data_IF_984205528380
#
_entry.id   IF_984205528380
#
_cell.length_a   1.000
_cell.length_b   1.000
_cell.length_c   1.000
_cell.angle_alpha   90.00
_cell.angle_beta   90.00
_cell.angle_gamma   90.00
#
_symmetry.space_group_name_H-M   'P 1'
#
loop_
_entity.id
_entity.type
_entity.pdbx_description
1 polymer ?
#
# COMPACT_ATOMS: atom_id res chain seq x y z
N UNK A 1 8.95 -38.42 -7.69
CA UNK A 1 8.33 -38.77 -6.74
C UNK A 1 8.16 -38.64 -4.88
N UNK A 2 7.40 -38.83 -4.49
CA UNK A 2 7.18 -38.73 -3.15
C UNK A 2 7.06 -39.85 -2.08
N UNK A 3 8.36 -40.47 -1.50
CA UNK A 3 8.67 -41.70 -1.08
C UNK A 3 7.77 -42.32 -0.35
N UNK A 4 6.80 -41.47 0.40
CA UNK A 4 5.92 -42.19 0.90
C UNK A 4 4.32 -42.37 0.74
N UNK A 5 4.16 -41.39 -0.64
CA UNK A 5 2.79 -41.90 -0.87
C UNK A 5 2.64 -42.41 -2.69
N UNK A 6 3.60 -41.93 -3.43
CA UNK A 6 3.84 -42.81 -4.48
C UNK A 6 2.71 -41.78 -5.39
N UNK A 7 2.20 -40.76 -5.42
CA UNK A 7 1.46 -39.70 -6.00
C UNK A 7 2.66 -38.69 -6.79
N UNK A 8 2.83 -38.58 -7.99
CA UNK A 8 3.43 -37.63 -8.52
C UNK A 8 3.58 -36.25 -7.46
N UNK A 9 4.37 -35.43 -7.11
CA UNK A 9 4.94 -34.49 -6.76
C UNK A 9 4.37 -33.42 -7.85
N UNK A 10 2.87 -32.96 -8.06
CA UNK A 10 2.47 -31.78 -8.76
C UNK A 10 3.01 -30.14 -7.97
N UNK A 11 4.33 -29.81 -8.63
CA UNK A 11 4.71 -28.74 -8.59
C UNK A 11 3.70 -27.59 -8.67
N UNK A 12 2.61 -27.41 -8.14
CA UNK A 12 1.48 -26.08 -7.36
C UNK A 12 2.06 -24.92 -8.27
N UNK A 13 3.73 -24.39 -7.89
CA UNK A 13 3.97 -23.36 -8.33
C UNK A 13 4.52 -22.94 -9.90
N UNK A 14 4.54 -24.30 -10.55
CA UNK A 14 4.70 -24.95 -11.92
C UNK A 14 3.15 -24.64 -12.64
N UNK A 15 2.23 -25.10 -11.77
CA UNK A 15 1.07 -25.16 -12.27
C UNK A 15 0.73 -23.38 -12.27
N UNK A 16 0.26 -22.98 -11.52
CA UNK A 16 -0.14 -20.86 -11.74
C UNK A 16 0.82 -20.36 -12.18
N UNK A 17 2.35 -20.87 -12.25
CA UNK A 17 3.25 -19.84 -13.75
C UNK A 17 2.83 -20.46 -14.86
N UNK A 18 2.72 -21.67 -15.03
CA UNK A 18 2.23 -22.17 -16.50
C UNK A 18 0.67 -22.01 -16.82
N UNK A 19 0.08 -21.72 -16.13
CA UNK A 19 -1.76 -21.44 -16.14
C UNK A 19 -1.53 -20.00 -16.86
N UNK A 20 -0.50 -18.72 -16.13
CA UNK A 20 -1.16 -17.76 -16.62
C UNK A 20 0.45 -17.36 -17.54
N UNK A 21 1.01 -18.22 -18.25
CA UNK A 21 1.65 -18.03 -19.28
C UNK A 21 0.88 -18.82 -20.46
N UNK A 22 0.34 -20.01 -20.14
CA UNK A 22 -0.53 -20.33 -21.07
C UNK A 22 -2.20 -19.26 -21.67
N UNK A 23 -2.08 -18.77 -20.52
CA UNK A 23 -3.48 -17.76 -20.76
C UNK A 23 -3.15 -16.52 -21.28
N UNK A 24 -1.73 -16.11 -21.23
CA UNK A 24 -0.76 -14.93 -21.53
C UNK A 24 -0.44 -15.48 -23.07
N UNK A 25 -0.23 -16.53 -23.38
CA UNK A 25 0.14 -16.79 -24.75
C UNK A 25 -1.04 -17.14 -25.65
N UNK A 26 -2.45 -18.25 -24.78
CA UNK A 26 -3.53 -17.86 -25.35
C UNK A 26 -4.34 -16.71 -25.91
N UNK A 27 -4.13 -15.87 -24.97
CA UNK A 27 -4.48 -14.18 -25.10
C UNK A 27 -3.84 -13.62 -26.08
N UNK A 28 -2.72 -13.67 -26.61
CA UNK A 28 -1.59 -13.40 -27.50
C UNK A 28 -1.82 -13.82 -28.73
N UNK A 29 -2.10 -15.43 -29.05
CA UNK A 29 -2.67 -16.06 -30.55
C UNK A 29 -3.92 -15.53 -30.60
N UNK A 30 -4.87 -14.96 -29.51
CA UNK A 30 -6.24 -14.88 -29.94
C UNK A 30 -6.36 -13.11 -30.09
N UNK A 31 -5.09 -12.04 -29.21
CA UNK A 31 -5.14 -11.24 -29.83
C UNK A 31 -4.62 -11.13 -31.61
N UNK A 32 -3.65 -11.82 -31.75
CA UNK A 32 -3.41 -11.92 -33.34
C UNK A 32 -4.65 -12.33 -34.25
N UNK A 33 -5.41 -13.25 -33.64
CA UNK A 33 -6.77 -13.53 -34.01
C UNK A 33 -7.70 -12.33 -34.53
N UNK A 34 -7.88 -11.75 -33.36
CA UNK A 34 -8.51 -10.17 -33.15
C UNK A 34 -8.13 -9.09 -34.07
N UNK A 35 -6.87 -9.22 -34.56
CA UNK A 35 -6.15 -8.18 -35.24
C UNK A 35 -7.09 -8.12 -36.80
N UNK A 36 -7.52 -8.96 -37.28
CA UNK A 36 -8.41 -9.87 -38.32
C UNK A 36 -9.98 -9.38 -38.79
N UNK A 37 -10.12 -8.84 -37.16
CA UNK A 37 -11.84 -9.20 -37.09
C UNK A 37 -12.10 -7.14 -37.03
N UNK A 38 -12.89 -6.65 -37.66
CA UNK A 38 -13.57 -5.57 -37.51
C UNK A 38 -13.87 -4.94 -35.84
N UNK A 39 -13.25 -3.76 -35.10
CA UNK A 39 -13.56 -3.41 -33.83
C UNK A 39 -14.98 -3.15 -33.70
N UNK A 40 -15.89 -3.17 -34.52
CA UNK A 40 -17.14 -3.02 -34.06
C UNK A 40 -18.15 -4.42 -34.05
N UNK A 41 -17.55 -5.08 -34.08
CA UNK A 41 -18.06 -6.74 -34.53
C UNK A 41 -19.06 -7.46 -32.70
N UNK A 42 -19.65 -8.00 -32.86
CA UNK A 42 -20.23 -8.49 -31.37
C UNK A 42 -19.32 -9.43 -30.66
N UNK A 43 -18.42 -9.95 -31.72
CA UNK A 43 -17.38 -10.84 -30.81
C UNK A 43 -16.59 -9.63 -30.20
N UNK A 44 -16.04 -9.18 -30.43
CA UNK A 44 -15.36 -7.95 -29.31
C UNK A 44 -16.14 -7.59 -28.31
N UNK A 45 -17.45 -7.31 -28.63
CA UNK A 45 -17.71 -6.79 -27.02
C UNK A 45 -17.93 -8.14 -25.95
N UNK A 46 -18.61 -9.00 -26.68
CA UNK A 46 -18.42 -10.42 -25.96
C UNK A 46 -16.81 -11.33 -25.38
N UNK A 47 -16.00 -10.65 -26.08
CA UNK A 47 -14.78 -10.85 -25.82
C UNK A 47 -13.89 -10.05 -24.58
N UNK A 48 -13.87 -8.54 -24.65
CA UNK A 48 -13.91 -8.06 -23.81
C UNK A 48 -14.62 -8.19 -22.75
N UNK A 49 -15.50 -8.25 -22.68
CA UNK A 49 -16.00 -8.88 -21.02
C UNK A 49 -16.00 -9.96 -20.77
N UNK A 50 -14.97 -11.05 -21.19
CA UNK A 50 -14.29 -11.97 -21.03
C UNK A 50 -13.05 -11.58 -20.42
N UNK A 51 -12.40 -10.77 -20.43
CA UNK A 51 -11.23 -9.78 -20.53
C UNK A 51 -11.01 -9.41 -19.16
N UNK A 52 -10.04 -9.57 -18.42
CA UNK A 52 -9.41 -9.09 -17.28
C UNK A 52 -9.27 -7.18 -17.57
N UNK A 53 -9.55 -6.53 -16.40
CA UNK A 53 -9.40 -4.85 -16.87
C UNK A 53 -7.79 -4.62 -17.26
N UNK A 54 -6.85 -5.35 -16.88
CA UNK A 54 -5.38 -5.73 -16.76
C UNK A 54 -5.08 -5.85 -18.32
N UNK A 55 -5.21 -6.54 -18.67
CA UNK A 55 -5.59 -7.40 -20.22
C UNK A 55 -6.35 -6.33 -21.03
N UNK A 56 -7.30 -5.34 -20.74
CA UNK A 56 -7.61 -4.30 -21.37
C UNK A 56 -6.87 -2.61 -21.25
N UNK A 57 -6.22 -3.13 -20.25
CA UNK A 57 -4.89 -2.00 -20.14
C UNK A 57 -3.80 -2.32 -21.29
N UNK A 58 -3.48 -3.36 -20.98
CA UNK A 58 -2.19 -3.69 -22.12
C UNK A 58 -2.28 -3.67 -23.25
N UNK A 59 -3.78 -4.13 -23.60
CA UNK A 59 -4.42 -3.79 -25.18
C UNK A 59 -4.48 -2.39 -25.50
N UNK A 60 -5.04 -1.45 -24.76
CA UNK A 60 -5.19 0.00 -24.82
C UNK A 60 -4.26 0.65 -24.82
N UNK A 61 -2.76 0.13 -24.21
CA UNK A 61 -1.48 0.83 -24.49
C UNK A 61 -0.55 0.09 -25.87
N UNK A 62 -0.92 -0.97 -26.64
CA UNK A 62 -0.45 -1.47 -27.42
C UNK A 62 -0.75 -1.49 -28.73
N UNK A 63 -2.39 -1.15 -29.24
CA UNK A 63 -2.82 -1.01 -30.39
C UNK A 63 -4.03 0.62 -30.30
N UNK A 64 -4.47 1.12 -31.17
CA UNK A 64 -4.81 2.13 -31.59
C UNK A 64 -6.76 1.94 -31.69
N UNK A 65 -6.65 0.68 -32.13
CA UNK A 65 -8.33 -0.25 -33.14
C UNK A 65 -8.55 -0.48 -31.61
N UNK A 66 -7.88 -1.57 -30.86
CA UNK A 66 -8.22 -1.96 -29.92
C UNK A 66 -8.99 -0.89 -28.27
N UNK A 67 -7.97 0.26 -28.73
CA UNK A 67 -8.48 1.31 -27.59
C UNK A 67 -9.97 1.99 -27.86
N UNK A 68 -10.65 2.27 -28.70
CA UNK A 68 -11.63 2.65 -29.33
C UNK A 68 -12.94 1.78 -28.60
N UNK A 69 -12.59 -0.07 -28.92
CA UNK A 69 -13.07 -0.68 -28.81
C UNK A 69 -13.63 -1.07 -26.98
N UNK A 70 -12.36 -0.78 -26.66
CA UNK A 70 -12.36 -0.32 -24.79
C UNK A 70 -13.31 0.42 -24.40
N UNK A 71 -12.85 1.69 -25.20
CA UNK A 71 -13.80 2.53 -24.86
C UNK A 71 -15.55 2.37 -24.81
N UNK A 72 -15.76 1.74 -26.21
CA UNK A 72 -17.55 1.90 -26.43
C UNK A 72 -17.55 0.38 -26.01
N UNK A 73 -16.91 -0.68 -25.01
CA UNK A 73 -17.27 -1.61 -24.30
C UNK A 73 -17.78 -0.77 -22.86
N UNK A 74 -16.46 -0.24 -22.02
CA UNK A 74 -16.83 0.52 -21.11
C UNK A 74 -17.95 1.34 -20.88
N UNK A 75 -18.37 2.10 -21.96
CA UNK A 75 -19.82 2.75 -22.37
C UNK A 75 -20.57 2.02 -22.48
N UNK A 76 -20.95 1.21 -22.58
CA UNK A 76 -22.02 0.23 -23.07
C UNK A 76 -22.13 -1.13 -21.49
N UNK A 77 -21.12 -1.38 -20.84
CA UNK A 77 -21.57 -2.38 -19.93
C UNK A 77 -21.24 -1.10 -18.33
N UNK A 78 -21.08 -0.07 -18.02
CA UNK A 78 -21.15 0.93 -16.72
C UNK A 78 -22.22 1.89 -17.49
N UNK A 79 -23.46 2.07 -17.51
CA UNK A 79 -23.98 2.38 -18.16
C UNK A 79 -24.03 4.25 -17.47
N UNK A 80 -24.09 3.79 -15.99
CA UNK A 80 -24.00 4.60 -14.80
C UNK A 80 -23.06 5.80 -15.12
N UNK A 81 -21.74 5.28 -15.33
CA UNK A 81 -20.68 5.91 -15.42
C UNK A 81 -20.59 6.85 -16.62
N UNK A 82 -21.32 6.16 -17.95
CA UNK A 82 -20.79 7.15 -18.77
C UNK A 82 -22.58 8.21 -18.93
N UNK A 83 -23.45 7.96 -18.08
CA UNK A 83 -24.39 9.40 -17.43
C UNK A 83 -23.88 10.30 -17.32
N UNK A 84 -23.62 9.91 -15.88
CA UNK A 84 -22.41 10.91 -14.97
C UNK A 84 -21.54 11.68 -15.81
N UNK A 85 -21.43 11.34 -17.18
CA UNK A 85 -20.23 12.40 -17.73
C UNK A 85 -20.74 12.40 -18.82
N UNK A 86 -21.48 13.47 -19.13
CA UNK A 86 -22.26 13.95 -20.63
C UNK A 86 -21.18 14.69 -21.65
N UNK A 87 -19.67 14.50 -20.94
CA UNK A 87 -18.67 14.97 -22.17
C UNK A 87 -17.33 14.58 -22.67
N UNK A 88 -17.95 13.38 -22.63
CA UNK A 88 -17.01 12.62 -23.81
C UNK A 88 -16.76 12.92 -25.34
N UNK A 89 -15.95 13.96 -25.26
CA UNK A 89 -15.49 14.28 -26.46
C UNK A 89 -14.91 13.16 -27.46
N UNK A 90 -15.03 12.82 -29.03
CA UNK A 90 -14.41 11.87 -29.78
C UNK A 90 -12.94 11.63 -29.47
N UNK A 91 -12.16 10.87 -29.06
CA UNK A 91 -10.88 10.85 -28.76
C UNK A 91 -9.63 11.14 -29.84
N UNK A 92 -8.85 12.29 -29.90
CA UNK A 92 -8.30 12.64 -30.71
C UNK A 92 -7.49 11.30 -30.72
N UNK A 93 -6.53 10.81 -32.13
CA UNK A 93 -5.65 9.91 -32.10
C UNK A 93 -4.78 9.92 -31.33
N UNK A 94 -4.52 9.21 -30.21
CA UNK A 94 -3.38 9.54 -29.28
C UNK A 94 -3.42 8.16 -28.25
N UNK A 95 -2.07 8.13 -27.76
CA UNK A 95 -1.78 7.17 -26.84
C UNK A 95 -2.68 7.26 -25.43
N UNK A 96 -2.69 6.58 -24.21
CA UNK A 96 -3.50 6.81 -22.63
C UNK A 96 -3.48 7.83 -22.15
N UNK A 97 -2.64 8.35 -22.76
CA UNK A 97 -2.58 10.05 -22.24
C UNK A 97 -3.54 11.22 -22.67
N UNK A 98 -4.33 11.55 -23.93
CA UNK A 98 -4.86 11.68 -24.81
C UNK A 98 -6.17 11.46 -24.19
N UNK A 99 -6.42 10.55 -23.21
CA UNK A 99 -7.97 10.31 -22.58
C UNK A 99 -8.51 11.42 -21.89
N UNK A 100 -9.55 11.36 -21.54
CA UNK A 100 -10.19 12.43 -20.60
C UNK A 100 -9.65 12.01 -19.63
N UNK A 101 -9.37 13.13 -18.52
CA UNK A 101 -8.86 12.81 -17.33
C UNK A 101 -9.55 11.91 -16.37
N UNK A 102 -11.09 11.87 -16.68
CA UNK A 102 -11.76 10.85 -15.73
C UNK A 102 -11.58 9.67 -16.28
N UNK A 103 -11.52 9.38 -17.16
CA UNK A 103 -11.11 7.90 -17.86
C UNK A 103 -9.78 7.28 -17.52
N UNK A 104 -8.71 8.74 -17.82
CA UNK A 104 -7.51 8.04 -17.10
C UNK A 104 -7.46 7.54 -15.78
N UNK A 105 -8.31 8.15 -14.77
CA UNK A 105 -8.26 8.03 -13.36
C UNK A 105 -8.98 6.97 -13.43
N UNK A 106 -10.04 6.80 -13.79
CA UNK A 106 -11.22 5.33 -13.50
C UNK A 106 -10.13 3.82 -13.67
N UNK A 107 -9.62 4.17 -15.47
CA UNK A 107 -8.69 3.02 -15.33
C UNK A 107 -7.50 3.01 -14.36
N UNK A 108 -6.70 3.78 -13.92
CA UNK A 108 -6.00 4.19 -12.81
C UNK A 108 -6.37 3.60 -11.34
N UNK A 109 -7.50 3.66 -11.30
CA UNK A 109 -7.94 3.12 -10.05
C UNK A 109 -8.15 1.58 -10.06
N UNK A 110 -8.11 0.56 -11.03
CA UNK A 110 -8.16 -0.90 -11.13
C UNK A 110 -6.74 -1.50 -11.42
N UNK A 111 -5.60 -0.74 -11.72
CA UNK A 111 -4.38 -0.89 -11.47
C UNK A 111 -3.83 -0.85 -9.55
N UNK A 112 -3.09 -2.09 -9.51
CA UNK A 112 -2.51 -2.30 -8.10
C UNK A 112 -1.32 -1.31 -8.42
N UNK A 113 -1.34 -1.05 -6.74
CA UNK A 113 -0.05 0.15 -6.56
C UNK A 113 1.43 -0.01 -7.59
N UNK A 114 1.68 -1.78 -7.89
CA UNK A 114 3.01 -2.01 -8.36
C UNK A 114 2.87 -1.46 -10.53
N UNK A 115 1.14 -1.23 -10.78
CA UNK A 115 1.30 -1.37 -12.11
C UNK A 115 1.37 0.19 -12.20
N UNK A 116 0.67 0.78 -11.45
CA UNK A 116 0.55 2.25 -11.23
C UNK A 116 1.99 2.62 -11.16
N UNK A 117 2.73 2.19 -10.54
CA UNK A 117 4.47 2.63 -9.90
C UNK A 117 4.73 2.62 -11.95
N UNK A 118 4.58 1.36 -12.18
CA UNK A 118 5.52 1.24 -13.92
C UNK A 118 4.81 2.31 -14.73
N UNK A 119 3.45 2.27 -15.32
CA UNK A 119 2.91 3.34 -15.19
C UNK A 119 3.08 4.70 -15.24
N UNK A 120 3.54 5.29 -14.16
CA UNK A 120 4.04 6.47 -13.25
C UNK A 120 5.61 6.19 -13.71
N UNK A 121 6.49 5.44 -14.22
CA UNK A 121 7.95 5.47 -14.86
C UNK A 121 8.34 5.73 -16.43
N UNK A 122 6.84 5.32 -17.34
CA UNK A 122 6.68 5.57 -18.04
C UNK A 122 7.47 7.15 -19.15
N UNK A 123 6.26 7.86 -18.47
CA UNK A 123 6.77 9.67 -18.34
C UNK A 123 6.45 10.71 -17.77
N UNK A 124 6.76 11.89 -17.88
CA UNK A 124 6.43 13.05 -16.31
C UNK A 124 5.06 12.75 -16.43
N UNK A 125 3.86 12.84 -17.30
CA UNK A 125 2.76 13.25 -17.23
C UNK A 125 1.84 12.03 -16.66
N UNK A 126 2.38 10.61 -17.05
CA UNK A 126 1.78 9.63 -16.43
C UNK A 126 2.02 9.81 -14.79
N UNK A 127 3.35 10.01 -14.36
CA UNK A 127 3.91 10.17 -12.94
C UNK A 127 3.09 11.33 -11.98
N UNK A 128 2.84 12.20 -13.10
CA UNK A 128 1.99 13.39 -12.38
C UNK A 128 0.64 13.07 -11.94
N UNK A 129 -0.11 12.24 -12.74
CA UNK A 129 -1.31 11.09 -12.99
C UNK A 129 -1.43 10.83 -11.77
N UNK A 130 -0.68 9.58 -11.75
CA UNK A 130 -0.48 8.37 -10.81
C UNK A 130 -0.23 8.78 -9.13
N UNK A 131 0.43 10.17 -8.99
CA UNK A 131 0.61 10.83 -8.29
C UNK A 131 -0.43 11.31 -7.16
N UNK A 132 -1.41 12.00 -8.59
CA UNK A 132 -2.53 12.86 -8.21
C UNK A 132 -4.07 11.65 -7.61
N UNK A 133 -3.73 10.83 -8.38
CA UNK A 133 -4.79 9.35 -8.39
C UNK A 133 -4.00 8.70 -6.49
N UNK A 134 -3.04 8.54 -6.21
CA UNK A 134 -2.68 8.21 -5.18
C UNK A 134 -3.33 9.19 -3.85
N UNK A 135 -2.90 10.72 -3.86
CA UNK A 135 -3.60 11.10 -2.79
C UNK A 135 -5.41 11.22 -2.84
N UNK A 136 -5.73 11.17 -3.96
CA UNK A 136 -7.02 10.97 -4.14
C UNK A 136 -7.43 9.75 -3.44
N UNK A 137 -7.60 8.56 -4.01
CA UNK A 137 -7.16 6.91 -2.95
C UNK A 137 -7.08 7.66 -1.33
N UNK A 138 -5.90 7.85 -1.06
CA UNK A 138 -6.22 8.70 0.48
C UNK A 138 -7.04 9.26 0.99
N UNK A 139 -7.31 10.49 0.12
CA UNK A 139 -8.49 10.94 0.86
C UNK A 139 -9.36 10.68 1.00
N UNK A 140 -9.72 9.39 -0.04
CA UNK A 140 -11.26 8.61 0.21
C UNK A 140 -11.27 7.43 1.10
N UNK A 141 -9.79 7.72 1.69
CA UNK A 141 -9.74 6.67 2.87
C UNK A 141 -10.57 7.33 4.18
N UNK A 142 -10.53 8.49 4.15
CA UNK A 142 -10.59 9.02 5.75
C UNK A 142 -12.20 9.65 5.40
N UNK A 143 -12.42 9.70 3.42
CA UNK A 143 -14.10 10.22 3.70
C UNK A 143 -14.93 9.89 4.28
N UNK A 144 -15.04 8.13 4.76
CA UNK A 144 -16.00 7.99 5.68
C UNK A 144 -16.23 7.94 7.39
N UNK A 145 -14.77 8.64 8.10
CA UNK A 145 -14.54 9.23 8.98
C UNK A 145 -14.93 10.62 8.88
N UNK A 146 -14.98 11.41 7.83
CA UNK A 146 -15.68 12.78 7.66
C UNK A 146 -14.40 13.88 8.24
N UNK A 147 -13.10 13.19 8.02
CA UNK A 147 -11.67 13.66 8.02
C UNK A 147 -11.39 14.23 6.52
N UNK A 148 -10.38 15.77 6.20
CA UNK A 148 -10.10 16.06 4.85
C UNK A 148 -8.46 14.81 5.10
N UNK A 149 -8.39 15.26 4.23
CA UNK A 149 -6.95 14.64 3.45
C UNK A 149 -5.90 15.86 3.96
N UNK A 150 -6.14 17.09 4.15
CA UNK A 150 -5.42 18.35 4.19
C UNK A 150 -4.90 18.30 5.79
N UNK A 151 -6.06 17.68 6.66
CA UNK A 151 -6.47 18.03 7.39
C UNK A 151 -4.97 16.91 8.47
N UNK A 152 -5.29 15.62 8.08
CA UNK A 152 -4.58 14.48 8.06
C UNK A 152 -2.98 14.98 7.61
N UNK A 153 -2.25 15.41 6.55
CA UNK A 153 -1.37 15.65 5.82
C UNK A 153 -0.63 16.78 6.47
N UNK A 154 -1.61 17.40 7.42
CA UNK A 154 -1.00 18.64 8.05
C UNK A 154 -0.54 18.06 9.77
N UNK A 155 -0.99 17.14 10.40
CA UNK A 155 -1.00 16.41 11.54
C UNK A 155 0.60 15.71 10.98
N UNK A 156 0.47 14.93 10.39
CA UNK A 156 1.36 13.70 9.36
C UNK A 156 2.92 14.66 9.44
N UNK A 157 2.34 15.67 8.37
CA UNK A 157 3.79 16.82 8.59
C UNK A 157 4.21 17.36 10.04
N UNK A 158 3.71 17.37 10.80
CA UNK A 158 3.83 18.20 12.37
C UNK A 158 4.29 16.70 13.45
N UNK A 159 3.56 15.91 13.22
CA UNK A 159 4.33 14.59 14.32
C UNK A 159 4.75 14.04 13.82
N UNK A 160 4.90 13.62 12.62
CA UNK A 160 5.95 12.92 12.34
C UNK A 160 4.64 11.08 12.23
N UNK A 161 3.22 11.18 12.69
CA UNK A 161 2.29 10.40 12.49
C UNK A 161 2.51 9.51 10.97
N UNK A 162 1.90 8.33 11.22
CA UNK A 162 2.32 7.38 9.55
C UNK A 162 0.66 6.74 10.05
N UNK A 163 0.02 6.39 8.57
CA UNK A 163 -1.23 5.32 7.99
C UNK A 163 -0.51 4.18 8.05
N UNK A 164 -0.85 3.39 8.98
CA UNK A 164 -0.87 2.38 8.66
C UNK A 164 -1.58 1.30 8.70
N UNK A 165 -1.28 -0.87 8.33
CA UNK A 165 -2.41 -1.56 8.86
C UNK A 165 -3.04 -1.69 7.89
N UNK A 166 -4.26 -2.93 7.70
CA UNK A 166 -5.37 -2.79 6.75
C UNK A 166 -5.69 -1.80 5.35
N UNK A 167 -5.53 -0.42 6.10
CA UNK A 167 -6.09 0.58 4.60
C UNK A 167 -4.61 0.90 3.62
N UNK A 168 -3.24 0.20 4.48
CA UNK A 168 -2.32 0.07 3.46
C UNK A 168 -2.43 -0.79 2.34
N UNK A 169 -2.73 -1.67 3.17
CA UNK A 169 -3.33 -3.10 1.89
C UNK A 169 -4.41 -2.52 1.02
N UNK A 170 -5.08 -2.28 1.15
CA UNK A 170 -6.45 -1.42 0.26
C UNK A 170 -5.69 -0.47 -0.74
N UNK A 171 -4.75 0.37 -0.05
CA UNK A 171 -4.54 1.40 -1.21
C UNK A 171 -3.43 1.00 -2.12
N UNK A 172 -2.87 -0.42 -1.72
CA UNK A 172 -1.94 -0.95 -2.56
C UNK A 172 -2.38 -2.21 -3.31
N UNK A 173 -3.67 -2.44 -3.44
CA UNK A 173 -4.39 -3.60 -4.21
C UNK A 173 -5.15 -2.95 -5.00
N UNK A 174 -5.84 -3.30 -6.30
CA UNK A 174 -6.23 -2.91 -7.45
C UNK A 174 -7.40 -3.02 -6.83
N UNK A 175 -8.69 -2.15 -7.35
CA UNK A 175 -10.17 -1.88 -6.78
C UNK A 175 -10.83 -3.19 -6.66
N UNK A 176 -10.51 -4.25 -7.77
CA UNK A 176 -11.42 -5.09 -7.83
C UNK A 176 -11.28 -6.16 -6.59
N UNK A 177 -9.76 -6.13 -5.70
CA UNK A 177 -9.35 -7.24 -4.90
C UNK A 177 -9.57 -5.96 -3.77
N UNK A 178 -9.49 -4.70 -3.38
CA UNK A 178 -9.30 -3.83 -2.39
C UNK A 178 -10.81 -3.92 -1.89
N UNK A 179 -12.40 -4.17 -2.11
CA UNK A 179 -12.92 -4.62 -2.11
C UNK A 179 -13.29 -5.68 -0.22
N UNK A 180 -12.41 -6.59 -0.81
CA UNK A 180 -11.81 -7.26 0.46
C UNK A 180 -11.28 -6.73 1.97
N UNK A 181 -10.41 -5.85 1.21
CA UNK A 181 -9.76 -5.05 1.97
C UNK A 181 -10.29 -3.31 2.69
N UNK A 182 -12.05 -3.38 2.73
CA UNK A 182 -12.53 -2.66 3.35
C UNK A 182 -12.19 -2.40 4.76
N UNK A 183 -11.38 -1.24 5.47
CA UNK A 183 -10.92 -1.32 6.58
C UNK A 183 -12.42 -0.38 7.25
N UNK A 184 -12.35 -0.99 8.86
CA UNK A 184 -13.44 -0.72 9.55
C UNK A 184 -13.01 0.38 10.76
N UNK A 185 -11.30 0.71 10.48
CA UNK A 185 -10.19 1.00 11.49
C UNK A 185 -9.37 2.10 10.61
N UNK A 186 -8.88 2.93 11.06
CA UNK A 186 -7.72 3.75 10.80
C UNK A 186 -6.62 3.33 11.48
N UNK A 187 -5.46 2.73 11.35
CA UNK A 187 -4.78 2.66 12.18
C UNK A 187 -3.32 3.97 12.32
N UNK A 188 -3.31 4.82 13.04
CA UNK A 188 -2.34 5.90 13.22
C UNK A 188 -1.44 5.46 14.31
N UNK A 189 0.20 5.32 13.39
CA UNK A 189 1.61 5.33 14.35
C UNK A 189 2.14 6.40 14.48
N UNK A 190 2.26 7.06 15.99
CA UNK A 190 2.77 8.30 16.37
C UNK A 190 3.60 8.05 17.21
N UNK A 191 4.78 8.85 16.87
CA UNK A 191 6.11 9.07 17.96
C UNK A 191 5.62 9.30 19.43
N UNK A 192 6.40 8.49 20.22
CA UNK A 192 6.25 8.51 21.64
C UNK A 192 5.62 10.12 22.22
N UNK A 193 6.89 11.15 21.76
CA UNK A 193 6.74 12.12 22.02
C UNK A 193 5.39 13.45 21.13
N UNK A 194 5.13 12.76 20.16
CA UNK A 194 4.31 13.23 19.28
C UNK A 194 2.42 12.80 19.88
N UNK A 195 2.52 11.65 20.49
CA UNK A 195 1.23 11.09 20.67
C UNK A 195 0.00 11.68 21.14
N UNK A 196 0.25 12.52 22.21
CA UNK A 196 -0.69 13.36 23.30
C UNK A 196 -1.25 14.55 21.77
N UNK A 197 -0.13 15.12 21.58
CA UNK A 197 -0.18 16.31 20.35
C UNK A 197 -1.58 15.42 19.18
N UNK A 198 -1.17 14.40 18.40
CA UNK A 198 -2.12 14.31 17.77
C UNK A 198 -3.37 13.50 18.42
N UNK A 199 -3.72 12.83 19.50
CA UNK A 199 -5.21 12.71 20.35
C UNK A 199 -5.90 13.76 20.14
N UNK A 200 -5.34 15.31 20.88
CA UNK A 200 -5.69 16.13 20.88
C UNK A 200 -5.79 17.45 19.97
N UNK A 201 -4.89 17.41 18.64
CA UNK A 201 -5.08 17.82 17.42
C UNK A 201 -6.58 17.13 16.66
N UNK A 202 -6.75 16.08 16.60
CA UNK A 202 -7.72 15.21 16.08
C UNK A 202 -9.05 15.45 16.84
N UNK A 203 -9.13 15.59 18.09
CA UNK A 203 -10.46 16.10 19.15
C UNK A 203 -10.72 17.59 19.01
N UNK A 204 -9.88 18.37 18.26
CA UNK A 204 -10.19 19.86 18.42
C UNK A 204 -10.81 20.07 16.90
N UNK A 205 -9.83 19.61 15.70
CA UNK A 205 -9.54 19.65 14.28
C UNK A 205 -11.08 19.16 13.37
N UNK A 206 -11.67 17.94 14.48
CA UNK A 206 -12.90 17.16 14.36
C UNK A 206 -13.62 16.44 14.96
N UNK A 207 -14.80 16.35 15.05
CA UNK A 207 -15.73 15.47 15.92
C UNK A 207 -15.07 14.13 16.77
N UNK A 208 -13.71 13.80 16.60
CA UNK A 208 -13.16 12.45 17.39
C UNK A 208 -13.39 12.92 18.54
N UNK A 209 -13.38 11.91 19.61
CA UNK A 209 -13.25 11.75 21.14
C UNK A 209 -12.49 10.28 21.55
N UNK A 210 -11.59 10.74 22.29
CA UNK A 210 -11.00 9.39 23.11
C UNK A 210 -11.79 8.82 23.79
N UNK A 211 -12.24 7.67 23.47
CA UNK A 211 -13.06 6.69 24.18
C UNK A 211 -12.37 5.53 24.97
N UNK A 212 -11.48 5.22 24.36
CA UNK A 212 -10.68 4.34 25.36
C UNK A 212 -9.37 4.29 25.28
N UNK A 213 -8.81 4.07 26.68
CA UNK A 213 -6.97 4.12 26.12
C UNK A 213 -6.60 2.85 27.14
N UNK A 214 -5.67 2.33 26.29
CA UNK A 214 -4.83 0.96 27.17
C UNK A 214 -3.30 1.20 26.63
N UNK A 215 -2.55 0.53 28.30
CA UNK A 215 -1.23 0.28 27.60
C UNK A 215 -1.34 -0.71 26.99
N UNK A 216 -0.41 -0.85 25.55
CA UNK A 216 -0.18 -2.53 24.70
C UNK A 216 0.00 -3.51 25.31
N UNK A 217 -0.79 -4.06 25.40
CA UNK A 217 -0.46 -5.91 25.57
C UNK A 217 -0.61 -6.39 24.71
N UNK A 218 0.07 -5.89 23.58
CA UNK A 218 0.15 -6.78 21.80
C UNK A 218 1.32 -7.61 22.32
N UNK A 219 2.58 -7.30 23.36
CA UNK A 219 3.79 -7.95 23.09
C UNK A 219 4.53 -7.50 22.74
N UNK A 220 4.19 -6.35 21.38
CA UNK A 220 4.91 -5.66 20.22
C UNK A 220 5.91 -5.04 21.06
N UNK A 221 7.22 -5.00 20.84
CA UNK A 221 8.06 -4.26 20.83
C UNK A 221 7.95 -3.20 20.15
N UNK A 222 7.85 -1.61 20.45
CA UNK A 222 7.65 -0.93 19.29
C UNK A 222 6.33 0.04 20.17
N UNK A 223 5.37 -0.76 21.08
CA UNK A 223 4.12 -0.07 21.08
C UNK A 223 4.04 0.02 22.81
N UNK A 224 3.58 1.29 23.29
CA UNK A 224 3.77 1.93 24.81
C UNK A 224 1.71 1.42 25.33
N UNK A 225 0.66 2.34 23.78
CA UNK A 225 -0.13 2.63 24.28
C UNK A 225 -0.66 2.68 22.81
N UNK A 226 -2.15 3.00 22.79
CA UNK A 226 -3.29 2.48 22.02
C UNK A 226 -4.55 3.26 22.56
N UNK A 227 -4.85 4.17 21.50
CA UNK A 227 -5.81 5.14 22.12
C UNK A 227 -6.88 4.85 21.18
N UNK A 228 -8.51 4.88 21.53
CA UNK A 228 -9.56 4.59 20.32
C UNK A 228 -10.13 5.40 20.28
N UNK A 229 -10.30 6.62 19.56
CA UNK A 229 -11.17 7.64 18.74
C UNK A 229 -12.50 7.03 18.65
N UNK A 230 -13.95 7.61 18.52
CA UNK A 230 -14.83 7.36 18.34
C UNK A 230 -15.38 8.90 17.60
N UNK A 231 -16.75 8.91 16.84
CA UNK A 231 -16.85 9.86 16.56
C UNK A 231 -18.91 9.56 16.61
N UNK A 232 -19.17 10.29 17.64
CA UNK A 232 -20.50 10.61 18.12
C UNK A 232 -21.20 8.69 18.82
N UNK A 233 -21.94 8.76 19.42
CA UNK A 233 -22.92 7.49 19.71
C UNK A 233 -23.25 7.23 18.47
N UNK A 234 -22.77 5.88 18.47
CA UNK A 234 -23.31 5.05 17.48
C UNK A 234 -22.71 4.78 16.44
N UNK A 235 -21.51 5.54 15.46
CA UNK A 235 -20.81 5.37 14.43
C UNK A 235 -19.48 3.91 15.30
N UNK A 236 -19.68 3.00 14.32
CA UNK A 236 -18.86 1.78 14.48
C UNK A 236 -17.61 1.98 13.74
N UNK A 237 -17.16 3.69 13.09
CA UNK A 237 -15.88 4.13 12.37
C UNK A 237 -15.31 4.26 13.72
N UNK A 238 -14.10 3.67 13.90
CA UNK A 238 -12.74 3.77 14.73
C UNK A 238 -11.56 4.44 14.21
N UNK A 239 -10.68 5.29 14.67
CA UNK A 239 -9.32 5.60 14.82
C UNK A 239 -8.63 5.36 15.87
N UNK A 240 -7.70 4.26 15.29
CA UNK A 240 -6.72 3.62 16.31
C UNK A 240 -5.13 4.11 16.52
N UNK A 241 -4.87 5.19 17.34
CA UNK A 241 -3.78 6.00 17.76
C UNK A 241 -2.75 5.23 18.47
N UNK A 242 -1.98 4.31 17.90
CA UNK A 242 -1.08 3.89 17.97
C UNK A 242 0.35 4.75 19.17
N UNK A 243 0.78 4.59 20.06
CA UNK A 243 1.74 5.04 20.36
C UNK A 243 3.06 4.37 20.54
N UNK A 244 3.64 4.71 19.79
CA UNK A 244 5.32 4.43 19.83
C UNK A 244 5.86 4.25 21.00
N UNK A 245 6.86 3.06 21.67
CA UNK A 245 7.32 3.00 22.73
C UNK A 245 8.44 4.20 22.75
N UNK A 246 8.94 4.52 21.23
CA UNK A 246 10.04 6.26 21.07
C UNK A 246 9.74 6.17 19.99
N UNK A 247 10.76 7.23 19.81
CA UNK A 247 10.16 8.30 18.09
C UNK A 247 9.76 7.70 16.78
N UNK A 248 10.50 6.37 17.03
CA UNK A 248 10.28 5.65 15.65
C UNK A 248 9.33 4.94 15.51
N UNK A 249 8.53 5.70 14.69
CA UNK A 249 7.09 5.23 13.68
C UNK A 249 7.17 3.87 13.12
N UNK A 250 8.04 3.87 12.31
CA UNK A 250 8.44 3.19 11.34
C UNK A 250 8.54 1.17 12.54
N UNK A 251 9.01 1.55 13.32
CA UNK A 251 9.87 0.34 13.80
C UNK A 251 8.67 -0.77 14.67
N UNK A 252 7.19 -0.10 15.13
CA UNK A 252 6.29 -1.33 15.33
C UNK A 252 5.74 -1.38 14.06
N UNK A 253 5.51 -0.98 12.81
CA UNK A 253 5.36 -1.40 11.54
C UNK A 253 5.93 -2.60 11.28
N UNK A 254 7.34 -2.26 10.98
CA UNK A 254 8.20 -3.16 10.70
C UNK A 254 8.18 -4.37 11.54
N UNK A 255 7.29 -4.55 13.05
CA UNK A 255 7.02 -6.02 14.08
C UNK A 255 5.91 -6.53 13.61
N UNK A 256 4.87 -5.95 12.73
CA UNK A 256 3.63 -6.65 12.92
C UNK A 256 3.53 -8.06 12.56
N UNK A 257 2.85 -8.57 12.70
CA UNK A 257 2.19 -10.16 12.69
C UNK A 257 2.55 -10.97 11.14
N UNK A 258 2.56 -9.92 10.79
CA UNK A 258 2.59 -10.65 9.25
C UNK A 258 3.47 -9.86 8.12
N UNK A 259 4.21 -9.94 7.02
CA UNK A 259 4.82 -9.51 6.22
C UNK A 259 3.85 -8.59 5.37
N UNK A 260 2.70 -8.91 4.67
CA UNK A 260 1.52 -8.40 4.40
C UNK A 260 0.73 -7.21 4.45
N UNK A 261 1.52 -6.65 5.78
CA UNK A 261 1.00 -5.20 6.17
C UNK A 261 2.07 -4.71 6.78
N UNK A 262 3.21 -4.76 6.22
CA UNK A 262 3.95 -3.89 6.74
C UNK A 262 4.18 -2.50 5.69
N UNK A 263 4.09 -1.99 5.61
CA UNK A 263 4.09 -0.43 4.61
C UNK A 263 3.01 0.63 5.92
N UNK A 264 3.10 1.67 4.92
CA UNK A 264 2.21 2.74 5.52
C UNK A 264 2.46 4.34 4.89
N UNK A 265 1.98 5.14 4.94
CA UNK A 265 1.49 6.73 4.41
C UNK A 265 1.95 7.56 5.30
N UNK A 266 2.65 8.45 4.75
CA UNK A 266 3.54 9.45 5.38
C UNK A 266 2.87 10.85 4.76
N UNK A 267 3.06 11.65 5.21
CA UNK A 267 3.25 13.12 4.64
C UNK A 267 3.37 13.02 3.32
N UNK A 268 4.59 12.35 3.01
CA UNK A 268 5.59 12.16 2.13
C UNK A 268 4.99 11.45 0.45
N UNK A 269 4.55 10.27 1.22
CA UNK A 269 3.98 9.26 0.01
C UNK A 269 3.35 7.78 1.29
N UNK A 270 3.44 6.63 0.21
CA UNK A 270 3.04 5.47 0.17
C UNK A 270 4.39 4.45 0.42
N UNK A 271 4.73 3.59 1.10
CA UNK A 271 5.45 2.82 1.12
C UNK A 271 5.36 1.42 1.21
N UNK A 272 6.09 0.37 0.30
CA UNK A 272 6.00 -0.99 0.99
C UNK A 272 7.04 -1.69 1.27
N UNK A 273 7.25 -2.58 2.57
CA UNK A 273 8.47 -3.03 2.91
C UNK A 273 8.69 -4.51 2.01
N UNK A 274 7.40 -5.34 1.68
CA UNK A 274 6.94 -6.46 0.96
C UNK A 274 6.10 -6.34 -0.49
N UNK A 275 6.50 -5.27 -1.16
CA UNK A 275 5.12 -5.46 -2.45
C UNK A 275 5.36 -6.90 -3.36
N UNK A 276 6.53 -7.61 -2.71
CA UNK A 276 5.94 -8.72 -3.87
C UNK A 276 5.05 -9.61 -3.22
N UNK A 277 5.35 -9.99 -2.12
CA UNK A 277 4.39 -10.98 -1.32
C UNK A 277 2.57 -10.10 -1.11
N UNK A 278 2.73 -8.92 -1.10
CA UNK A 278 1.36 -8.71 -1.09
C UNK A 278 0.64 -8.82 -2.35
N UNK A 279 1.37 -8.56 -3.71
CA UNK A 279 0.80 -8.22 -4.83
C UNK A 279 0.71 -10.16 -5.60
N UNK A 280 1.47 -11.34 -4.96
CA UNK A 280 1.36 -12.56 -4.76
C UNK A 280 0.25 -13.05 -4.03
N UNK A 281 -0.43 -12.00 -3.01
CA UNK A 281 -1.66 -12.19 -2.00
C UNK A 281 -0.87 -13.63 -1.21
N UNK A 282 0.30 -12.98 -0.93
CA UNK A 282 1.09 -14.43 0.09
C UNK A 282 1.53 -13.19 1.53
N UNK A 283 1.89 -13.85 2.54
CA UNK A 283 2.23 -13.26 3.89
C UNK A 283 3.32 -14.13 4.77
N UNK A 284 4.35 -14.01 5.31
CA UNK A 284 5.09 -14.49 5.99
C UNK A 284 4.78 -14.28 7.55
N UNK A 285 4.45 -15.23 8.46
CA UNK A 285 4.40 -14.65 9.76
C UNK A 285 5.62 -14.71 10.44
N UNK A 286 4.85 -13.12 11.06
CA UNK A 286 6.33 -12.66 11.91
C UNK A 286 6.41 -13.98 13.22
N UNK A 287 7.55 -14.77 13.33
CA UNK A 287 7.42 -15.96 14.35
C UNK A 287 7.14 -15.67 15.61
N UNK A 288 8.04 -14.70 16.46
CA UNK A 288 7.94 -14.32 17.63
C UNK A 288 5.97 -14.10 18.25
N UNK A 289 5.20 -14.00 16.94
CA UNK A 289 3.79 -13.74 17.32
C UNK A 289 2.88 -15.77 17.52
N UNK A 290 4.02 -16.61 17.11
CA UNK A 290 3.62 -17.79 17.33
C UNK A 290 3.90 -18.65 18.41
N UNK A 291 5.03 -17.82 18.86
CA UNK A 291 6.04 -17.97 20.70
C UNK A 291 5.09 -17.17 21.62
N UNK A 292 3.74 -16.36 21.29
CA UNK A 292 3.73 -15.29 22.27
C UNK A 292 2.95 -16.58 23.83
N UNK A 293 3.39 -15.77 24.68
CA UNK A 293 3.42 -16.21 26.45
C UNK A 293 2.28 -16.58 26.64
N UNK A 294 1.15 -15.36 26.61
CA UNK A 294 -0.54 -15.54 26.70
C UNK A 294 -1.34 -15.83 25.93
N UNK A 295 -2.08 -17.14 26.12
CA UNK A 295 -3.32 -17.38 25.38
C UNK A 295 -3.83 -16.31 24.52
N UNK A 296 -4.33 -15.23 25.39
CA UNK A 296 -5.04 -14.02 24.98
C UNK A 296 -4.65 -13.28 23.56
N UNK A 297 -3.03 -13.17 24.08
CA UNK A 297 -2.14 -12.22 22.90
C UNK A 297 -1.87 -13.39 21.75
N UNK A 298 -1.98 -14.69 22.01
CA UNK A 298 -1.87 -15.72 20.71
C UNK A 298 -2.96 -15.69 19.95
N UNK A 299 -4.43 -15.50 20.73
CA UNK A 299 -5.97 -15.80 19.89
C UNK A 299 -6.46 -14.44 19.24
N UNK A 300 -5.62 -13.18 19.76
CA UNK A 300 -5.30 -11.98 19.12
C UNK A 300 -4.49 -12.29 17.71
N UNK A 301 -3.46 -12.08 18.01
CA UNK A 301 -2.38 -12.98 16.80
C UNK A 301 -3.25 -13.40 15.88
N UNK A 302 -3.51 -15.06 16.05
CA UNK A 302 -4.64 -15.52 15.55
C UNK A 302 -5.68 -14.52 14.92
N UNK A 303 -6.89 -14.35 15.30
CA UNK A 303 -7.72 -13.66 14.91
C UNK A 303 -7.71 -12.36 14.18
N UNK A 304 -6.18 -11.99 13.86
CA UNK A 304 -5.62 -10.72 12.84
C UNK A 304 -4.91 -11.53 11.49
N UNK A 305 -4.45 -12.73 11.92
CA UNK A 305 -4.08 -13.92 10.75
C UNK A 305 -5.53 -14.38 9.76
N UNK A 306 -6.38 -14.83 10.60
CA UNK A 306 -7.71 -15.05 10.22
C UNK A 306 -8.59 -13.84 9.03
N UNK A 307 -8.30 -12.72 9.52
CA UNK A 307 -8.91 -11.76 9.00
C UNK A 307 -8.14 -11.21 7.77
N UNK A 308 -6.90 -11.64 7.65
CA UNK A 308 -6.41 -11.27 6.26
C UNK A 308 -6.91 -12.78 5.42
N UNK A 309 -6.28 -13.84 6.02
CA UNK A 309 -6.91 -15.28 5.20
C UNK A 309 -8.11 -15.26 4.52
N UNK A 310 -9.36 -14.61 5.36
CA UNK A 310 -10.62 -14.43 4.61
C UNK A 310 -10.37 -13.21 3.66
N UNK A 311 -9.49 -12.54 3.41
CA UNK A 311 -8.96 -11.65 2.58
C UNK A 311 -8.52 -12.02 1.45
N UNK A 312 -8.02 -13.39 1.14
CA UNK A 312 -7.46 -13.88 0.44
C UNK A 312 -5.97 -14.03 0.07
N UNK A 313 -4.92 -13.87 1.78
CA UNK A 313 -3.94 -14.12 1.87
C UNK A 313 -3.87 -14.99 2.13
N UNK A 314 -2.77 -15.90 1.44
CA UNK A 314 -1.72 -17.25 2.57
C UNK A 314 -0.73 -16.79 3.09
N UNK A 315 -0.69 -17.23 3.91
CA UNK A 315 0.09 -17.38 5.03
C UNK A 315 1.52 -18.55 5.24
N UNK A 316 2.51 -18.27 5.19
CA UNK A 316 3.63 -18.70 5.44
C UNK A 316 4.45 -18.71 6.37
N UNK A 317 4.82 -20.21 6.86
CA UNK A 317 5.81 -19.62 8.28
C UNK A 317 7.28 -19.70 7.83
N UNK A 318 7.27 -20.24 6.59
CA UNK A 318 8.58 -20.65 5.94
C UNK A 318 8.25 -20.09 4.06
N UNK A 319 9.28 -19.09 3.78
CA UNK A 319 8.99 -18.80 2.47
C UNK A 319 10.26 -19.32 1.32
N UNK A 320 9.99 -20.77 1.42
CA UNK A 320 10.66 -21.30 0.51
C UNK A 320 10.57 -21.56 -1.05
N UNK A 321 11.16 -20.22 -1.56
CA UNK A 321 10.97 -19.68 -2.92
C UNK A 321 12.31 -20.06 -3.38
N UNK A 322 13.05 -20.62 -4.81
CA UNK A 322 14.31 -20.45 -5.06
C UNK A 322 14.60 -19.30 -4.87
N UNK A 323 15.82 -18.76 -4.04
CA UNK A 323 16.62 -17.47 -4.21
C UNK A 323 17.83 -17.77 -3.61
N UNK A 324 19.06 -16.93 -3.91
CA UNK A 324 20.18 -16.63 -3.35
C UNK A 324 20.12 -16.45 -1.93
N UNK A 325 20.26 -17.09 -0.85
CA UNK A 325 20.55 -16.49 0.94
C UNK A 325 21.34 -15.92 1.08
N UNK A 326 20.68 -14.45 1.35
CA UNK A 326 21.66 -13.36 2.46
C UNK A 326 21.43 -12.38 0.93
N UNK A 327 21.09 -12.36 0.15
CA UNK A 327 21.19 -11.48 -1.26
C UNK A 327 19.93 -11.69 -2.25
N UNK A 328 19.33 -12.44 -1.87
CA UNK A 328 17.31 -11.67 -2.50
C UNK A 328 17.24 -11.19 -1.44
N UNK A 329 16.51 -9.93 -2.21
CA UNK A 329 15.67 -8.81 -1.38
C UNK A 329 14.32 -9.73 -0.53
N UNK A 330 13.70 -11.19 -1.26
CA UNK A 330 12.85 -11.67 -0.68
C UNK A 330 13.67 -13.23 0.24
N UNK A 331 14.49 -13.03 0.69
CA UNK A 331 15.25 -14.02 1.24
C UNK A 331 14.77 -13.82 2.92
N UNK A 332 14.37 -14.58 3.83
CA UNK A 332 14.51 -14.52 5.02
C UNK A 332 15.30 -13.89 6.12
N UNK A 333 16.69 -14.67 5.21
CA UNK A 333 18.22 -13.96 6.06
C UNK A 333 18.92 -12.65 5.47
N UNK A 334 18.02 -12.19 4.73
CA UNK A 334 18.29 -10.97 4.39
C UNK A 334 18.28 -9.91 4.94
N UNK A 335 19.13 -8.99 5.64
CA UNK A 335 18.66 -7.61 6.51
C UNK A 335 18.17 -6.62 5.15
N UNK A 336 17.17 -6.50 5.64
CA UNK A 336 16.26 -5.55 4.84
C UNK A 336 16.81 -4.14 5.25
N UNK A 337 16.38 -3.42 4.16
CA UNK A 337 16.58 -1.61 4.98
C UNK A 337 15.59 -0.88 4.39
N UNK A 338 14.82 0.14 4.83
CA UNK A 338 13.93 1.06 3.85
C UNK A 338 14.43 1.38 2.77
N UNK A 339 15.19 1.81 2.50
CA UNK A 339 16.05 2.23 1.44
C UNK A 339 16.61 1.61 0.47
N UNK A 340 16.47 0.08 0.36
CA UNK A 340 16.17 -1.29 -0.06
C UNK A 340 16.01 -1.16 -1.35
N UNK A 341 16.15 -2.03 -2.23
CA UNK A 341 15.59 -1.91 -3.53
C UNK A 341 14.68 -3.02 -3.83
N UNK A 342 14.25 -3.83 -2.94
CA UNK A 342 13.11 -4.48 -2.06
C UNK A 342 11.84 -3.97 -1.93
N UNK A 343 12.10 -2.91 -1.43
CA UNK A 343 10.82 -1.63 -0.88
C UNK A 343 10.24 -1.29 -1.98
N UNK A 344 9.19 -0.66 -2.61
CA UNK A 344 8.04 0.02 -3.23
C UNK A 344 7.71 1.25 -2.36
N UNK A 345 8.10 2.90 -3.02
CA UNK A 345 8.19 3.88 -2.87
C UNK A 345 7.30 4.65 -3.81
N UNK A 346 5.95 5.48 -3.42
CA UNK A 346 5.47 6.23 -4.07
C UNK A 346 5.45 7.24 -3.51
N UNK A 347 6.15 8.57 -3.97
CA UNK A 347 5.68 10.29 -3.40
C UNK A 347 4.35 10.53 -3.75
N UNK A 348 4.19 11.35 -2.94
CA UNK A 348 2.93 12.53 -3.75
C UNK A 348 3.45 13.98 -3.72
N UNK A 349 4.63 14.22 -3.72
CA UNK A 349 4.60 15.42 -4.23
C UNK A 349 6.12 15.07 -5.49
N UNK A 350 6.19 16.27 -6.69
CA UNK A 350 7.16 16.45 -7.31
C UNK A 350 7.82 17.28 -6.50
N UNK A 351 9.23 16.92 -6.02
CA UNK A 351 10.38 17.63 -5.44
C UNK A 351 10.22 18.94 -6.88
N UNK A 352 9.54 19.77 -5.91
CA UNK A 352 10.05 21.24 -5.96
C UNK A 352 11.11 22.12 -4.93
N UNK A 353 11.54 20.59 -4.05
CA UNK A 353 12.64 20.90 -3.11
C UNK A 353 14.00 20.83 -4.24
N UNK A 354 14.78 21.43 -5.02
CA UNK A 354 15.49 22.19 -5.73
C UNK A 354 16.50 21.25 -5.65
N UNK A 355 16.72 20.54 -7.39
CA UNK A 355 18.21 20.19 -7.50
C UNK A 355 19.16 19.27 -6.42
N UNK A 356 19.34 18.46 -6.62
CA UNK A 356 20.11 17.39 -6.44
C UNK A 356 19.90 16.40 -7.72
N UNK A 357 20.55 16.32 -8.85
CA UNK A 357 20.46 15.79 -9.76
C UNK A 357 20.97 14.34 -9.89
N UNK A 358 20.86 13.74 -8.14
CA UNK A 358 21.80 12.26 -7.97
C UNK A 358 20.85 11.54 -7.71
N UNK A 359 19.80 10.36 -7.62
CA UNK A 359 19.49 9.98 -6.90
C UNK A 359 18.95 9.67 -5.84
N UNK A 360 18.47 10.82 -4.92
CA UNK A 360 18.14 11.02 -3.39
C UNK A 360 16.84 10.69 -3.15
N UNK A 361 16.35 9.22 -3.43
CA UNK A 361 14.79 8.70 -3.05
C UNK A 361 14.65 8.31 -1.88
N UNK A 362 15.37 9.04 -0.66
CA UNK A 362 15.54 9.17 0.36
C UNK A 362 14.34 9.82 1.31
N UNK A 363 13.36 9.83 2.05
CA UNK A 363 11.86 10.63 2.29
C UNK A 363 12.85 11.22 3.43
N UNK A 364 12.56 12.42 3.94
CA UNK A 364 13.28 13.28 4.83
C UNK A 364 13.10 12.47 6.19
N UNK A 365 13.98 12.20 7.21
CA UNK A 365 14.06 11.42 8.05
C UNK A 365 14.28 10.29 8.44
N UNK A 366 14.00 9.73 7.14
CA UNK A 366 14.32 8.01 7.16
C UNK A 366 16.01 7.93 7.64
N UNK A 367 15.57 7.26 8.84
CA UNK A 367 16.23 6.27 9.69
C UNK A 367 16.37 4.85 8.85
N UNK A 368 17.53 4.30 8.81
CA UNK A 368 18.44 2.96 8.83
C UNK A 368 17.37 1.85 9.31
N UNK A 369 15.96 1.63 9.62
CA UNK A 369 15.73 0.43 9.97
C UNK A 369 16.40 -0.62 9.33
N UNK A 370 16.39 -1.51 10.36
CA UNK A 370 16.99 -2.69 9.52
C UNK A 370 15.89 -3.69 10.04
N UNK A 371 15.55 -4.47 9.28
CA UNK A 371 14.52 -5.97 9.69
C UNK A 371 14.96 -7.41 8.84
N UNK A 372 14.44 -8.23 9.27
CA UNK A 372 14.32 -9.56 8.87
C UNK A 372 13.35 -10.12 7.79
N UNK A 373 13.15 -10.62 6.80
CA UNK A 373 12.36 -10.44 5.83
C UNK A 373 11.29 -11.60 6.35
N UNK A 374 9.83 -11.55 6.88
CA UNK A 374 9.11 -12.54 7.45
C UNK A 374 10.13 -13.38 8.41
N UNK A 375 11.17 -13.32 9.73
CA UNK A 375 11.60 -13.44 10.59
C UNK A 375 12.43 -14.74 10.20
N UNK A 376 13.26 -15.47 11.44
CA UNK A 376 14.38 -15.89 11.30
C UNK A 376 14.27 -16.74 9.91
N UNK A 377 15.65 -16.61 9.75
CA UNK A 377 16.25 -17.15 8.10
C UNK A 377 16.08 -18.17 7.98
N UNK A 378 16.41 -18.62 6.26
CA UNK A 378 16.59 -19.56 5.79
C UNK A 378 17.56 -20.99 6.74
N UNK A 379 16.88 -22.13 7.01
CA UNK A 379 17.50 -23.10 7.59
C UNK A 379 19.08 -23.11 6.66
N UNK A 380 19.35 -22.63 5.80
CA UNK A 380 20.96 -22.94 5.12
C UNK A 380 21.81 -22.16 5.37
N UNK A 381 21.71 -21.01 6.56
CA UNK A 381 22.37 -19.87 6.63
C UNK A 381 22.25 -19.33 7.87
N UNK A 382 22.00 -19.66 9.16
CA UNK A 382 22.02 -18.33 10.19
C UNK A 382 23.19 -18.35 10.76
N UNK A 383 24.04 -16.78 10.01
CA UNK A 383 24.86 -16.56 10.87
C UNK A 383 23.63 -15.47 11.69
N UNK A 384 23.32 -16.03 12.97
CA UNK A 384 22.41 -15.03 13.89
C UNK A 384 22.46 -13.14 13.82
N UNK A 385 21.59 -13.20 12.73
CA UNK A 385 22.04 -11.42 13.26
C UNK A 385 21.58 -11.50 14.53
N UNK A 386 22.18 -10.69 14.89
CA UNK A 386 22.44 -9.97 16.34
C UNK A 386 20.67 -9.65 16.49
N UNK A 387 19.92 -9.73 17.56
CA UNK A 387 18.59 -9.40 17.75
C UNK A 387 18.98 -8.29 18.66
N UNK A 388 18.91 -7.08 17.56
CA UNK A 388 18.86 -5.82 17.93
C UNK A 388 18.73 -4.82 16.79
N UNK A 389 17.95 -4.53 16.23
CA UNK A 389 17.73 -3.21 15.78
C UNK A 389 18.13 -1.81 16.17
N UNK A 390 19.16 -2.22 15.53
CA UNK A 390 20.45 -0.90 15.36
C UNK A 390 19.92 0.40 14.67
N UNK A 391 19.38 1.27 15.68
CA UNK A 391 19.41 2.74 15.78
C UNK A 391 20.21 3.63 15.48
N UNK A 392 20.91 3.77 13.97
CA UNK A 392 22.13 4.37 14.13
C UNK A 392 21.42 5.95 14.23
N UNK A 393 22.28 6.60 15.44
CA UNK A 393 22.47 7.85 15.44
C UNK A 393 22.19 9.37 14.32
N UNK A 394 21.22 9.79 13.99
CA UNK A 394 21.37 11.13 13.07
C UNK A 394 20.05 11.66 13.69
N UNK A 395 20.89 12.86 14.16
CA UNK A 395 20.50 14.75 14.27
C UNK A 395 18.98 15.02 14.81
N UNK A 396 18.97 15.47 15.73
CA UNK A 396 17.74 16.39 16.74
C UNK A 396 17.45 17.82 15.81
N UNK A 397 18.77 18.03 14.25
CA UNK A 397 18.61 19.66 13.76
C UNK A 397 17.15 19.82 13.24
N UNK A 398 16.55 18.36 12.32
CA UNK A 398 15.61 18.39 11.44
C UNK A 398 14.44 18.61 11.99
N UNK A 399 14.27 18.35 13.48
CA UNK A 399 12.94 17.99 14.20
C UNK A 399 12.73 19.62 14.89
N UNK A 400 14.07 20.47 14.86
CA UNK A 400 14.37 21.53 15.60
C UNK A 400 14.11 22.51 14.84
N UNK A 401 14.35 22.17 13.47
CA UNK A 401 13.83 23.37 12.46
C UNK A 401 12.32 23.28 11.75
N UNK A 402 11.46 22.16 11.92
CA UNK A 402 9.94 22.05 11.80
C UNK A 402 9.52 22.56 13.50
N UNK A 403 9.78 22.12 14.30
CA UNK A 403 9.30 22.77 15.57
C UNK A 403 9.44 24.62 15.62
N UNK A 404 10.46 25.30 14.93
CA UNK A 404 10.69 26.68 14.58
C UNK A 404 9.60 27.21 13.40
N UNK A 405 9.70 26.31 12.42
CA UNK A 405 8.40 26.78 11.48
C UNK A 405 6.90 26.59 12.18
N UNK A 406 6.90 25.81 12.36
CA UNK A 406 4.84 25.72 13.31
C UNK A 406 5.00 26.64 14.01
N UNK A 407 5.77 27.12 15.16
CA UNK A 407 5.83 28.63 15.77
C UNK A 407 5.56 29.59 15.13
N UNK A 408 6.46 30.04 14.19
CA UNK A 408 6.32 30.94 13.11
C UNK A 408 4.64 31.18 12.59
N UNK A 409 4.15 29.65 11.94
CA UNK A 409 3.14 29.91 11.24
C UNK A 409 1.73 30.36 12.55
N UNK A 410 2.41 29.67 13.28
CA UNK A 410 1.09 30.52 14.55
C UNK A 410 1.30 31.44 14.92
N UNK A 411 2.47 32.00 15.08
CA UNK A 411 2.42 33.95 15.51
C UNK A 411 1.36 34.61 13.95
N UNK A 412 2.15 34.08 13.01
CA UNK A 412 1.43 34.87 11.79
C UNK A 412 -0.12 34.78 12.12
N UNK A 413 -0.84 33.33 12.27
CA UNK A 413 -2.20 33.33 12.30
C UNK A 413 -2.85 33.97 13.02
N UNK A 414 -2.29 34.14 14.80
CA UNK A 414 -2.61 35.38 15.43
C UNK A 414 -2.06 36.51 15.51
N UNK A 415 -1.71 37.28 14.48
CA UNK A 415 -1.32 38.46 14.14
C UNK A 415 -2.38 38.62 13.14
N UNK A 416 -2.70 38.18 12.28
CA UNK A 416 -3.46 38.41 11.62
C UNK A 416 -5.39 37.97 11.66
N UNK A 417 -5.48 37.71 13.31
CA UNK A 417 -7.14 37.88 13.81
C UNK A 417 -7.30 38.79 14.72
N UNK A 418 -5.80 39.53 15.03
CA UNK A 418 -5.71 40.61 16.00
C UNK A 418 -5.92 41.91 14.76
#
# INVERSE_FOLDING_TARGET
MNEDTGLPLLDCAAYESCENLVKRTRWLAELKRIDKLPPTSVVWTALLSTMDIHFLFLICTRSKVYFDAVINYIQTVEPDWASANEYLVPVAPGGFLSLPQELRQYVCEFLDLRERAMLGATCRCANALVRRILRICVADLFKPYGISYRVVNFMQVATGTIISGSSITRLSMARRSSRAFNPNDIDMYSPHSSWPHVVRFLEIATQFRLSKHQTSTYGLPGLSDIGWMTKGQGNALSLNIMRCSGEHVYEPILQFHSSCVIGGVDASGLWLANPKLLFEAKSIINRPYLNLETDASRQRAFAVLQKYMNRGISFHVDYNVRHTCGKSKSCPASIRHMQDRGCMRMKFATAAYGSSALGDNRFPGQYVLSWSYGGLGCSRGVRRAASGMQVLPVFDEQVYRWRKAALKLKAKAKAALA
#
